data_IF_077014482021
#
_entry.id   IF_077014482021
#
_cell.length_a   1.000
_cell.length_b   1.000
_cell.length_c   1.000
_cell.angle_alpha   90.00
_cell.angle_beta   90.00
_cell.angle_gamma   90.00
#
_symmetry.space_group_name_H-M   'P 1'
#
loop_
_entity.id
_entity.type
_entity.pdbx_description
1 polymer ?
#
# COMPACT_ATOMS: atom_id res chain seq x y z
N UNK A 1 -14.79 14.31 12.08
CA UNK A 1 -13.86 14.82 10.63
C UNK A 1 -12.96 13.42 11.40
N UNK A 2 -12.58 12.77 10.45
CA UNK A 2 -11.60 11.60 10.19
C UNK A 2 -9.91 12.26 10.94
N UNK A 3 -9.87 11.82 11.59
CA UNK A 3 -8.35 12.30 12.07
C UNK A 3 -7.46 11.88 10.34
N UNK A 4 -6.70 12.90 10.08
CA UNK A 4 -5.68 12.55 9.21
C UNK A 4 -4.62 12.52 9.80
N UNK A 5 -4.21 10.98 9.25
CA UNK A 5 -2.83 10.47 9.36
C UNK A 5 -1.76 11.23 8.54
N UNK A 6 -1.04 12.88 9.28
CA UNK A 6 0.19 13.16 8.16
C UNK A 6 1.29 12.10 8.32
N UNK A 7 1.85 11.67 7.25
CA UNK A 7 3.35 10.83 7.42
C UNK A 7 3.88 12.13 7.48
N UNK A 8 5.17 12.41 8.05
CA UNK A 8 6.09 13.16 8.00
C UNK A 8 6.84 12.52 6.62
N UNK A 9 7.11 14.28 5.92
CA UNK A 9 8.14 13.95 5.05
C UNK A 9 9.60 13.21 5.09
N UNK A 10 10.32 13.55 6.42
CA UNK A 10 11.71 13.06 6.67
C UNK A 10 11.68 11.68 7.11
N UNK A 11 10.47 11.00 7.54
CA UNK A 11 10.00 9.87 7.75
C UNK A 11 10.22 9.22 6.59
N UNK A 12 9.09 9.58 5.42
CA UNK A 12 9.52 8.92 4.30
C UNK A 12 10.54 9.26 3.48
N UNK A 13 11.08 10.06 3.05
CA UNK A 13 12.59 10.10 3.10
C UNK A 13 13.69 9.72 3.58
N UNK A 14 13.96 9.53 4.72
CA UNK A 14 14.47 8.49 4.87
C UNK A 14 14.03 6.51 4.75
N UNK A 15 12.39 6.38 4.41
CA UNK A 15 12.54 5.46 4.04
C UNK A 15 12.88 4.60 2.87
N UNK A 16 12.25 5.75 1.67
CA UNK A 16 13.06 6.26 0.42
C UNK A 16 14.69 5.79 0.17
N UNK A 17 15.44 6.45 1.21
CA UNK A 17 17.09 6.37 1.07
C UNK A 17 17.21 4.93 1.83
N UNK A 18 16.58 4.34 2.56
CA UNK A 18 16.93 3.11 3.33
C UNK A 18 16.52 2.01 2.23
N UNK A 19 15.63 1.97 1.29
CA UNK A 19 15.02 1.38 0.42
C UNK A 19 16.14 1.24 -0.24
N UNK A 20 16.71 2.54 -0.87
CA UNK A 20 17.87 2.14 -1.86
C UNK A 20 18.71 1.94 -1.67
N UNK A 21 19.68 1.65 -0.62
CA UNK A 21 20.63 1.30 0.46
C UNK A 21 20.28 -0.53 -0.04
N UNK A 22 19.36 -0.96 0.55
CA UNK A 22 19.21 -2.54 0.43
C UNK A 22 18.68 -2.73 -0.54
N UNK A 23 18.03 -1.86 -1.80
CA UNK A 23 18.31 -2.76 -3.26
C UNK A 23 19.51 -2.74 -4.07
N UNK A 24 20.60 -1.81 -3.08
CA UNK A 24 21.77 -1.58 -3.92
C UNK A 24 22.61 -2.75 -3.57
N UNK A 25 22.39 -3.39 -2.19
CA UNK A 25 23.11 -4.69 -1.50
C UNK A 25 22.59 -5.99 -2.01
N UNK A 26 21.03 -5.90 -2.16
CA UNK A 26 20.66 -7.26 -2.84
C UNK A 26 20.41 -7.94 -3.87
N UNK A 27 20.70 -6.82 -4.93
CA UNK A 27 20.67 -7.18 -6.17
C UNK A 27 21.39 -7.30 -7.18
N UNK A 28 22.67 -7.65 -6.96
CA UNK A 28 23.66 -7.82 -7.76
C UNK A 28 23.23 -8.63 -9.01
N UNK A 29 22.07 -9.29 -9.22
CA UNK A 29 21.51 -10.40 -10.28
C UNK A 29 20.65 -9.53 -10.86
N UNK A 30 20.49 -8.32 -11.35
CA UNK A 30 19.24 -7.49 -11.81
C UNK A 30 19.97 -6.52 -13.43
N UNK A 31 19.60 -6.59 -14.28
CA UNK A 31 20.30 -6.14 -15.22
C UNK A 31 20.49 -4.92 -15.18
N UNK A 32 21.24 -4.03 -15.51
CA UNK A 32 21.64 -2.02 -14.96
C UNK A 32 20.39 -1.49 -15.32
N UNK A 33 19.67 -1.71 -16.63
CA UNK A 33 18.56 -0.81 -16.64
C UNK A 33 17.33 -1.10 -15.93
N UNK A 34 16.89 -2.40 -15.27
CA UNK A 34 16.34 -2.39 -14.23
C UNK A 34 16.25 -2.06 -12.96
N UNK A 35 18.06 -1.94 -13.17
CA UNK A 35 18.48 -1.29 -11.56
C UNK A 35 17.96 0.40 -11.63
N UNK A 36 18.59 0.60 -12.49
CA UNK A 36 18.28 2.29 -13.07
C UNK A 36 17.07 3.04 -13.38
N UNK A 37 16.53 1.99 -13.80
CA UNK A 37 14.68 2.47 -13.74
C UNK A 37 14.08 2.44 -12.63
N UNK A 38 14.48 1.66 -11.37
CA UNK A 38 13.99 1.53 -10.10
C UNK A 38 14.54 2.37 -9.30
N UNK A 39 15.98 2.89 -9.51
CA UNK A 39 16.80 4.01 -8.67
C UNK A 39 16.05 5.26 -9.40
N UNK A 40 15.81 5.78 -10.09
CA UNK A 40 15.52 6.65 -10.68
C UNK A 40 13.58 6.69 -10.39
N UNK A 41 12.99 5.78 -10.17
CA UNK A 41 11.33 5.76 -9.58
C UNK A 41 11.60 6.07 -8.10
N UNK A 42 12.53 5.51 -7.35
CA UNK A 42 12.81 6.33 -5.67
C UNK A 42 13.32 7.58 -6.08
N UNK A 43 13.98 8.17 -6.58
CA UNK A 43 14.33 9.58 -6.73
C UNK A 43 13.20 10.45 -6.71
N UNK A 44 12.48 9.99 -7.76
CA UNK A 44 11.32 10.86 -7.93
C UNK A 44 10.68 11.15 -6.71
N UNK A 45 10.35 9.94 -6.13
CA UNK A 45 9.52 9.84 -4.63
C UNK A 45 10.08 10.77 -3.70
N UNK A 46 11.20 10.63 -3.50
CA UNK A 46 12.28 11.42 -2.38
C UNK A 46 12.00 13.42 -3.16
N UNK A 47 11.73 13.07 -3.79
CA UNK A 47 11.83 14.59 -4.96
C UNK A 47 10.03 15.34 -4.27
N UNK A 48 9.31 14.15 -4.81
CA UNK A 48 7.81 14.43 -4.89
C UNK A 48 7.34 15.09 -3.09
N UNK A 49 8.22 14.04 -2.34
CA UNK A 49 7.94 14.31 -0.44
C UNK A 49 8.59 15.54 -0.17
N UNK A 50 9.49 15.81 -0.58
CA UNK A 50 10.08 17.18 -0.68
C UNK A 50 8.97 18.60 -1.25
N UNK A 51 8.20 18.34 -2.17
CA UNK A 51 7.33 19.34 -2.81
C UNK A 51 6.39 18.99 -2.38
N UNK A 52 5.66 17.90 -1.59
CA UNK A 52 4.40 17.61 -0.81
C UNK A 52 4.65 17.01 0.62
N UNK A 53 4.92 17.63 1.54
CA UNK A 53 5.24 17.19 2.98
C UNK A 53 4.38 16.76 3.55
N UNK A 54 3.22 16.79 2.95
CA UNK A 54 1.93 16.72 3.63
C UNK A 54 0.87 15.62 2.93
N UNK A 55 1.35 13.81 3.11
CA UNK A 55 0.10 13.36 2.32
C UNK A 55 -0.88 13.09 3.24
N UNK A 56 -2.11 12.66 2.26
CA UNK A 56 -3.72 12.11 2.89
C UNK A 56 -3.25 10.68 2.92
N UNK A 57 -2.66 9.81 4.03
CA UNK A 57 -2.52 8.71 4.07
C UNK A 57 -3.77 8.26 4.74
N UNK A 58 -4.58 7.22 3.95
CA UNK A 58 -5.38 6.37 4.71
C UNK A 58 -4.57 4.98 4.85
N UNK A 59 -4.99 3.92 5.73
CA UNK A 59 -4.82 2.40 6.27
C UNK A 59 -4.96 2.01 5.12
N UNK A 60 -3.92 1.85 4.53
CA UNK A 60 -4.08 0.22 3.45
C UNK A 60 -5.46 -1.01 3.74
N UNK A 61 -6.40 -1.22 3.31
CA UNK A 61 -7.37 -2.38 4.03
C UNK A 61 -7.23 -3.18 2.90
N UNK A 62 -7.14 -4.43 3.31
CA UNK A 62 -6.78 -5.66 2.47
C UNK A 62 -8.42 -5.74 2.43
N UNK A 63 -8.29 -6.59 0.80
CA UNK A 63 -10.09 -7.13 0.64
C UNK A 63 -10.57 -7.99 2.00
N UNK A 64 -9.86 -8.64 2.07
CA UNK A 64 -10.60 -9.56 3.40
C UNK A 64 -11.09 -8.77 4.49
N UNK A 65 -10.39 -7.81 4.56
CA UNK A 65 -10.75 -7.05 5.84
C UNK A 65 -11.73 -5.56 5.50
N UNK A 66 -12.57 -5.33 3.77
CA UNK A 66 -13.23 -4.85 3.86
C UNK A 66 -14.52 -5.22 3.96
N UNK A 67 -15.32 -4.56 3.91
CA UNK A 67 -16.55 -4.42 4.36
C UNK A 67 -17.31 -4.43 3.11
N UNK A 68 -16.49 -4.30 2.07
CA UNK A 68 -17.27 -4.35 0.90
C UNK A 68 -16.68 -5.67 -0.42
N UNK A 69 -16.20 -6.77 0.51
CA UNK A 69 -15.08 -7.56 0.26
C UNK A 69 -16.46 -9.05 0.50
N UNK A 70 -17.09 -9.43 -0.40
CA UNK A 70 -17.43 -11.19 -0.18
C UNK A 70 -16.90 -12.42 -0.25
N UNK A 71 -16.87 -13.72 0.13
CA UNK A 71 -16.25 -14.87 -0.67
C UNK A 71 -17.57 -15.91 -1.02
N UNK A 72 -18.91 -15.23 -1.29
CA UNK A 72 -19.90 -15.87 -1.21
C UNK A 72 -19.92 -16.77 -2.77
N UNK A 73 -19.80 -18.02 -3.15
CA UNK A 73 -19.75 -18.05 -4.57
C UNK A 73 -18.16 -18.39 -5.00
N UNK A 74 -16.99 -17.74 -4.52
CA UNK A 74 -15.71 -17.63 -4.90
C UNK A 74 -15.05 -18.86 -4.53
N UNK A 75 -13.96 -19.33 -5.06
CA UNK A 75 -13.10 -20.05 -4.34
C UNK A 75 -12.13 -19.37 -3.73
N UNK A 76 -11.50 -20.65 -3.08
CA UNK A 76 -10.68 -20.22 -1.60
C UNK A 76 -9.74 -19.21 -1.83
N UNK A 77 -9.35 -17.83 -1.06
CA UNK A 77 -8.66 -16.62 -1.44
C UNK A 77 -8.94 -15.51 -2.33
N UNK A 78 -10.08 -16.32 -2.86
CA UNK A 78 -11.05 -14.97 -3.60
C UNK A 78 -12.45 -14.85 -3.15
N UNK A 79 -12.37 -13.64 -3.35
CA UNK A 79 -14.14 -13.06 -3.49
C UNK A 79 -14.13 -11.70 -4.16
N UNK A 80 -15.35 -11.54 -4.43
CA UNK A 80 -16.40 -10.31 -5.05
C UNK A 80 -16.02 -8.99 -4.32
N UNK A 81 -15.35 -7.39 -4.56
CA UNK A 81 -15.65 -6.51 -3.84
C UNK A 81 -16.17 -5.76 -4.98
N UNK A 82 -17.61 -5.23 -4.15
CA UNK A 82 -18.46 -4.22 -4.95
C UNK A 82 -18.06 -3.01 -4.57
N UNK A 83 -16.90 -2.55 -4.32
CA UNK A 83 -16.28 -0.84 -3.81
C UNK A 83 -15.76 -0.47 -5.26
N UNK A 84 -14.74 -2.01 -6.55
CA UNK A 84 -14.50 -1.71 -7.43
C UNK A 84 -15.01 -2.88 -8.31
N UNK A 85 -15.89 -2.61 -8.17
CA UNK A 85 -17.01 -3.87 -9.16
C UNK A 85 -16.52 -5.10 -9.42
N UNK A 86 -15.12 -5.94 -8.97
CA UNK A 86 -15.06 -7.22 -9.46
C UNK A 86 -14.24 -8.01 -8.63
N UNK A 87 -14.47 -9.36 -9.28
CA UNK A 87 -13.07 -10.49 -8.28
C UNK A 87 -11.96 -10.17 -7.96
N UNK A 88 -11.70 -10.60 -6.88
CA UNK A 88 -10.11 -10.09 -6.58
C UNK A 88 -9.72 -11.17 -5.48
N UNK A 89 -8.62 -11.02 -4.66
CA UNK A 89 -7.98 -11.78 -4.07
C UNK A 89 -7.96 -11.25 -2.80
N UNK A 90 -7.69 -11.99 -1.80
CA UNK A 90 -7.81 -11.58 -0.14
C UNK A 90 -6.76 -10.74 0.15
N UNK A 91 -5.72 -10.82 -0.65
CA UNK A 91 -4.80 -10.34 -0.51
C UNK A 91 -4.42 -8.80 -1.14
N UNK A 92 -5.51 -8.52 -2.23
CA UNK A 92 -5.34 -7.31 -2.88
C UNK A 92 -5.51 -5.72 -2.02
N UNK A 93 -5.26 -5.20 -2.12
CA UNK A 93 -5.52 -3.58 -1.81
C UNK A 93 -7.05 -2.66 -2.32
N UNK A 94 -7.77 -2.71 -1.07
CA UNK A 94 -8.93 -1.66 -1.41
C UNK A 94 -8.74 -0.55 -0.79
N UNK A 95 -8.43 0.43 -2.77
CA UNK A 95 -8.17 1.67 -2.47
C UNK A 95 -8.71 2.47 -1.25
N UNK A 96 -10.48 2.07 -1.35
CA UNK A 96 -11.37 2.73 -1.17
C UNK A 96 -12.29 2.09 0.01
N UNK A 97 -11.43 0.70 0.62
CA UNK A 97 -11.94 -0.20 1.30
C UNK A 97 -12.07 0.52 2.73
N UNK A 98 -13.66 0.53 3.30
CA UNK A 98 -13.56 0.82 4.88
C UNK A 98 -13.62 -0.69 5.74
N UNK A 99 -12.90 -0.41 6.22
CA UNK A 99 -12.63 -1.02 7.03
C UNK A 99 -14.00 -1.89 7.97
N UNK A 100 -14.02 -3.67 7.68
CA UNK A 100 -15.45 -4.31 8.71
C UNK A 100 -15.20 -3.52 9.92
N UNK A 101 -15.88 -2.56 10.69
CA UNK A 101 -16.07 -2.35 12.21
C UNK A 101 -16.25 -3.93 12.47
N UNK A 102 -14.91 -4.78 13.19
CA UNK A 102 -14.74 -5.95 14.27
C UNK A 102 -15.51 -5.28 15.54
N UNK A 103 -16.66 -4.82 15.86
CA UNK A 103 -17.18 -4.76 17.13
C UNK A 103 -16.20 -6.00 17.76
N UNK A 104 -15.78 -5.37 18.87
CA UNK A 104 -15.34 -6.80 20.00
C UNK A 104 -16.12 -8.13 20.53
N UNK A 105 -16.34 -8.58 19.84
CA UNK A 105 -16.94 -9.60 20.60
C UNK A 105 -16.02 -10.52 21.67
N UNK A 106 -15.43 -9.24 23.31
CA UNK A 106 -15.43 -10.22 23.88
C UNK A 106 -16.61 -9.53 25.18
N UNK A 107 -17.56 -10.51 25.24
CA UNK A 107 -18.61 -10.65 26.57
C UNK A 107 -18.38 -11.79 26.57
#
# INVERSE_FOLDING_TARGET
MSKQRLIDANVLTDFCRGLRKELHGKYKEYTPVEFNARDNMLLNFEQMVGIQPEIDAKPVVRCKDCKHYNTVGCSQGFGWCENIDRGTSDNFYCANGKQLNKESEDD
#
